data_IF_475852369306
#
_entry.id   IF_475852369306
#
_cell.length_a   1.000
_cell.length_b   1.000
_cell.length_c   1.000
_cell.angle_alpha   90.00
_cell.angle_beta   90.00
_cell.angle_gamma   90.00
#
_symmetry.space_group_name_H-M   'P 1'
#
loop_
_entity.id
_entity.type
_entity.pdbx_description
1 polymer ?
#
# COMPACT_ATOMS: atom_id res chain seq x y z
N UNK A 1 14.37 -21.73 20.21
CA UNK A 1 14.08 -22.13 21.65
C UNK A 1 12.74 -20.86 22.70
N UNK A 2 12.86 -19.98 23.32
CA UNK A 2 12.11 -19.20 23.94
C UNK A 2 11.16 -18.69 22.98
N UNK A 3 11.43 -17.45 22.09
CA UNK A 3 10.67 -16.30 21.48
C UNK A 3 10.45 -17.25 20.19
N UNK A 4 10.43 -18.79 19.99
CA UNK A 4 9.88 -19.36 18.71
C UNK A 4 8.45 -20.33 19.25
N UNK A 5 8.71 -20.81 21.18
CA UNK A 5 7.46 -21.15 21.70
C UNK A 5 6.66 -19.54 21.65
N UNK A 6 6.94 -18.37 22.16
CA UNK A 6 6.25 -16.98 22.10
C UNK A 6 5.66 -17.21 20.59
N UNK A 7 6.29 -17.31 19.40
CA UNK A 7 5.77 -17.47 18.07
C UNK A 7 4.32 -18.25 17.61
N UNK A 8 4.87 -19.82 18.17
CA UNK A 8 4.00 -20.39 18.29
C UNK A 8 2.97 -20.65 19.04
N UNK A 9 2.98 -20.02 20.45
CA UNK A 9 1.88 -19.61 21.51
C UNK A 9 0.86 -18.21 20.35
N UNK A 10 1.25 -17.55 19.86
CA UNK A 10 0.76 -17.09 19.13
C UNK A 10 -0.54 -16.97 17.85
N UNK A 11 0.67 -18.17 17.08
CA UNK A 11 0.11 -18.76 16.21
C UNK A 11 -0.99 -19.74 16.40
N UNK A 12 -0.92 -20.23 17.74
CA UNK A 12 -2.05 -20.99 17.91
C UNK A 12 -3.03 -20.10 18.95
N UNK A 13 -3.23 -19.01 18.99
CA UNK A 13 -4.02 -18.07 19.48
C UNK A 13 -4.92 -17.71 18.14
N UNK A 14 -4.31 -17.25 17.39
CA UNK A 14 -4.73 -16.48 15.93
C UNK A 14 -5.74 -18.30 15.48
N UNK A 15 -5.15 -19.07 15.58
CA UNK A 15 -5.50 -20.43 14.81
C UNK A 15 -7.07 -20.19 15.75
N UNK A 16 -6.76 -20.52 17.19
CA UNK A 16 -7.82 -21.31 18.28
C UNK A 16 -8.77 -20.05 18.36
N UNK A 17 -8.36 -18.45 18.58
CA UNK A 17 -9.71 -17.38 18.47
C UNK A 17 -9.64 -16.39 18.04
N UNK A 18 -9.28 -16.31 16.85
CA UNK A 18 -9.39 -15.41 15.41
C UNK A 18 -8.68 -13.70 15.44
N UNK A 19 -7.89 -13.53 14.46
CA UNK A 19 -7.70 -11.65 14.29
C UNK A 19 -7.69 -11.15 15.46
N UNK A 20 -9.25 -10.97 15.95
CA UNK A 20 -10.16 -9.92 16.55
C UNK A 20 -10.00 -10.00 18.07
N UNK A 21 -9.69 -11.40 18.22
CA UNK A 21 -9.67 -11.42 19.48
C UNK A 21 -7.81 -11.94 20.09
N UNK A 22 -7.02 -11.71 19.52
CA UNK A 22 -5.59 -11.59 19.21
C UNK A 22 -5.50 -10.41 19.59
N UNK A 23 -5.89 -9.19 19.08
CA UNK A 23 -6.08 -8.05 18.95
C UNK A 23 -6.38 -7.17 20.31
N UNK A 24 -7.15 -8.50 20.83
CA UNK A 24 -7.59 -7.57 22.11
C UNK A 24 -6.34 -7.87 23.03
N UNK A 25 -5.63 -9.45 22.88
CA UNK A 25 -4.83 -10.12 23.90
C UNK A 25 -3.19 -9.06 23.91
N UNK A 26 -3.02 -9.01 22.79
CA UNK A 26 -1.99 -8.36 22.53
C UNK A 26 -1.84 -6.83 22.98
N UNK A 27 -3.25 -6.03 23.21
CA UNK A 27 -3.72 -4.31 23.55
C UNK A 27 -2.82 -4.95 25.41
N UNK A 28 -4.06 -6.05 26.05
CA UNK A 28 -3.70 -6.27 27.26
C UNK A 28 -2.51 -6.50 27.47
N UNK A 29 -1.52 -7.38 26.89
CA UNK A 29 -0.26 -7.67 27.37
C UNK A 29 0.52 -6.38 27.43
N UNK A 30 0.41 -5.43 26.39
CA UNK A 30 0.99 -4.08 26.37
C UNK A 30 0.55 -3.38 27.08
N UNK A 31 -0.32 -3.48 27.59
CA UNK A 31 -0.87 -2.22 28.92
C UNK A 31 -0.06 -3.05 30.03
N UNK A 32 -0.21 -4.57 30.28
CA UNK A 32 0.65 -4.74 31.85
C UNK A 32 2.29 -4.86 31.64
N UNK A 33 2.57 -5.06 30.39
CA UNK A 33 4.09 -4.62 30.06
C UNK A 33 4.37 -3.12 30.56
N UNK A 34 3.45 -2.00 30.25
CA UNK A 34 3.50 -0.65 30.09
C UNK A 34 3.65 -0.59 31.54
N UNK A 35 2.64 -1.01 32.50
CA UNK A 35 2.46 -1.34 34.38
C UNK A 35 4.02 -1.39 35.03
N UNK A 36 4.55 -2.31 33.89
CA UNK A 36 5.20 -2.85 34.62
C UNK A 36 6.83 -1.84 34.39
N UNK A 37 7.14 -0.90 34.01
CA UNK A 37 7.85 -0.58 33.31
C UNK A 37 8.69 -0.64 31.81
N UNK A 38 8.06 -1.15 31.06
CA UNK A 38 8.79 -1.38 29.75
C UNK A 38 7.87 -0.39 28.87
N UNK A 39 8.67 0.40 28.64
CA UNK A 39 8.12 1.15 27.92
C UNK A 39 8.36 0.80 25.88
N UNK A 40 7.31 0.87 25.50
CA UNK A 40 7.69 0.48 23.87
C UNK A 40 7.81 1.75 22.89
N UNK A 41 8.59 2.07 22.24
CA UNK A 41 8.55 3.56 21.15
C UNK A 41 6.83 3.46 20.54
N UNK A 42 6.07 4.41 20.55
CA UNK A 42 4.78 4.33 19.93
C UNK A 42 4.98 4.59 18.01
N UNK A 43 4.88 3.65 17.32
CA UNK A 43 5.39 3.61 16.16
C UNK A 43 4.07 3.92 15.51
N UNK A 44 3.89 5.70 14.43
CA UNK A 44 2.40 5.58 13.67
C UNK A 44 3.05 4.77 12.60
N UNK A 45 3.77 3.34 12.51
CA UNK A 45 4.30 2.88 10.95
C UNK A 45 3.53 1.80 11.12
N UNK A 46 2.64 1.80 9.98
CA UNK A 46 2.09 0.44 9.83
C UNK A 46 3.75 -0.70 9.16
N UNK A 47 3.53 -2.06 8.97
CA UNK A 47 4.57 -2.83 8.15
C UNK A 47 4.36 -2.32 6.71
N UNK A 48 5.42 -2.22 5.67
CA UNK A 48 5.56 -1.96 4.70
C UNK A 48 4.95 -2.60 3.72
N UNK A 49 3.80 -3.08 3.73
CA UNK A 49 3.11 -3.72 2.93
C UNK A 49 1.71 -3.18 2.67
N UNK A 50 0.69 -3.68 1.96
CA UNK A 50 -0.73 -3.61 1.79
C UNK A 50 -1.52 -3.38 3.06
N UNK A 51 -2.09 -2.40 3.11
CA UNK A 51 -3.00 -1.81 4.07
C UNK A 51 -4.07 -3.29 4.08
N UNK A 52 -4.89 -2.98 2.74
CA UNK A 52 -5.85 -4.03 2.60
C UNK A 52 -4.59 -5.56 1.96
N UNK A 53 -5.56 -6.60 2.25
CA UNK A 53 -4.83 -8.18 1.62
C UNK A 53 -5.97 -8.46 0.69
N UNK A 54 -5.06 -9.07 -0.30
CA UNK A 54 -5.99 -9.80 -1.07
C UNK A 54 -7.41 -10.40 -0.79
N UNK A 55 -7.74 -11.51 0.52
CA UNK A 55 -8.76 -12.08 0.31
C UNK A 55 -9.88 -10.53 0.81
N UNK A 56 -9.37 -9.50 1.62
CA UNK A 56 -10.46 -8.63 1.48
C UNK A 56 -10.80 -7.47 0.05
N UNK A 57 -9.61 -7.67 -0.80
CA UNK A 57 -9.92 -7.07 -2.08
C UNK A 57 -11.04 -7.11 -2.74
N UNK A 58 -11.82 -5.98 -3.19
CA UNK A 58 -13.05 -6.25 -3.81
C UNK A 58 -12.81 -6.63 -5.57
N UNK A 59 -13.34 -7.00 -5.80
CA UNK A 59 -13.25 -7.03 -7.68
C UNK A 59 -13.08 -6.27 -8.12
N UNK A 60 -12.49 -5.80 -9.54
CA UNK A 60 -11.89 -4.39 -9.91
C UNK A 60 -13.75 -4.17 -10.74
N UNK A 61 -14.45 -3.20 -10.64
CA UNK A 61 -15.56 -2.93 -11.74
C UNK A 61 -15.44 -2.82 -12.85
N UNK A 62 -14.82 -2.46 -13.68
CA UNK A 62 -14.18 -2.05 -14.58
C UNK A 62 -13.52 -2.93 -15.74
N UNK A 63 -13.53 -2.93 -16.81
CA UNK A 63 -12.60 -3.71 -17.96
C UNK A 63 -11.04 -3.67 -18.38
N UNK A 64 -10.08 -3.97 -17.24
CA UNK A 64 -8.91 -3.70 -16.91
C UNK A 64 -8.22 -3.98 -18.72
N UNK A 65 -7.98 -4.75 -19.80
CA UNK A 65 -8.21 -4.60 -20.66
C UNK A 65 -8.13 -3.33 -21.60
N UNK A 66 -9.86 -2.91 -21.47
CA UNK A 66 -10.08 -1.38 -22.53
C UNK A 66 -8.94 -0.35 -21.51
N UNK A 67 -9.39 -0.51 -20.23
CA UNK A 67 -8.78 0.80 -19.55
C UNK A 67 -7.45 0.78 -19.81
N UNK A 68 -6.33 0.17 -19.34
CA UNK A 68 -5.42 -0.45 -19.86
C UNK A 68 -4.42 0.36 -21.18
N UNK A 69 -5.79 0.14 -22.46
CA UNK A 69 -4.97 0.24 -23.55
C UNK A 69 -5.73 2.17 -24.01
N UNK A 70 -6.89 2.42 -23.30
CA UNK A 70 -7.21 3.79 -23.12
C UNK A 70 -5.99 4.67 -22.27
N UNK A 71 -5.36 4.16 -20.96
CA UNK A 71 -3.98 5.03 -20.55
C UNK A 71 -2.82 4.59 -21.25
N UNK A 72 -2.77 3.77 -21.99
CA UNK A 72 -1.65 3.87 -22.85
C UNK A 72 -1.61 4.12 -23.85
N UNK A 73 -2.89 5.39 -24.60
CA UNK A 73 -2.64 5.75 -25.34
C UNK A 73 -2.66 7.28 -24.99
N UNK A 74 -3.68 7.73 -23.75
CA UNK A 74 -3.26 9.02 -22.96
C UNK A 74 -1.78 9.44 -22.61
N UNK A 75 -0.80 8.06 -22.06
CA UNK A 75 0.32 8.20 -22.02
C UNK A 75 1.11 8.96 -22.82
N UNK A 76 0.91 8.00 -24.36
CA UNK A 76 1.49 8.31 -25.68
C UNK A 76 1.51 9.75 -25.94
N UNK A 77 0.01 10.11 -26.11
CA UNK A 77 -0.09 11.44 -26.40
C UNK A 77 0.53 12.54 -25.87
N UNK A 78 0.43 12.38 -24.00
CA UNK A 78 0.95 13.40 -22.84
C UNK A 78 2.72 13.30 -23.20
N UNK A 79 3.16 12.20 -23.87
CA UNK A 79 4.41 12.45 -24.15
C UNK A 79 4.76 13.25 -25.12
N UNK A 80 4.15 13.08 -26.37
CA UNK A 80 4.02 13.42 -27.64
C UNK A 80 4.09 15.03 -27.61
N UNK A 81 3.17 15.18 -26.93
CA UNK A 81 3.00 16.41 -26.88
C UNK A 81 4.05 17.44 -26.09
N UNK A 82 4.76 16.57 -25.10
CA UNK A 82 6.07 17.63 -24.42
C UNK A 82 7.02 17.42 -25.52
N UNK A 83 7.49 16.08 -25.77
CA UNK A 83 8.62 16.27 -26.73
C UNK A 83 8.30 16.75 -28.25
N UNK A 84 7.25 17.04 -28.83
CA UNK A 84 7.12 17.57 -29.68
C UNK A 84 7.00 19.55 -29.50
N UNK A 85 6.53 19.95 -28.28
CA UNK A 85 6.73 21.25 -28.04
C UNK A 85 8.19 21.50 -27.68
N UNK A 86 9.32 20.35 -27.19
CA UNK A 86 10.30 21.05 -27.06
C UNK A 86 11.38 21.01 -28.54
N UNK A 87 10.75 20.05 -29.36
CA UNK A 87 11.37 19.97 -30.61
C UNK A 87 11.19 21.53 -31.70
N UNK A 88 10.04 22.21 -31.16
CA UNK A 88 9.59 23.49 -31.94
C UNK A 88 9.92 24.63 -31.18
N UNK A 89 10.17 24.46 -30.11
CA UNK A 89 10.27 25.96 -29.01
C UNK A 89 10.91 25.33 -27.89
N UNK A 90 12.07 26.37 -28.22
CA UNK A 90 13.21 26.54 -27.18
C UNK A 90 12.62 26.75 -26.02
N UNK A 91 13.09 25.93 -24.61
CA UNK A 91 13.22 26.76 -23.29
C UNK A 91 11.45 26.18 -22.66
N UNK A 92 10.88 25.78 -23.69
CA UNK A 92 9.20 25.62 -22.84
C UNK A 92 9.15 24.01 -22.06
N UNK A 93 10.14 23.18 -22.21
CA UNK A 93 10.07 21.92 -21.26
C UNK A 93 9.20 21.04 -21.04
N UNK A 94 9.06 20.78 -19.78
CA UNK A 94 7.80 19.50 -19.60
C UNK A 94 8.17 18.43 -19.09
N UNK A 95 7.17 17.76 -17.76
CA UNK A 95 7.96 16.71 -17.45
C UNK A 95 7.06 15.31 -17.51
N UNK A 96 7.61 14.80 -18.34
CA UNK A 96 6.77 13.62 -18.43
C UNK A 96 6.91 12.72 -17.67
N UNK A 97 7.52 12.46 -16.74
CA UNK A 97 7.73 10.99 -15.37
C UNK A 97 6.64 11.47 -14.60
N UNK A 98 6.38 12.86 -14.29
CA UNK A 98 5.60 12.59 -12.92
C UNK A 98 4.33 12.51 -13.82
N UNK A 99 3.37 12.79 -14.94
CA UNK A 99 2.72 12.25 -15.61
C UNK A 99 2.24 10.53 -15.42
N UNK A 100 3.30 9.80 -16.06
CA UNK A 100 3.98 8.23 -16.63
C UNK A 100 3.54 8.06 -15.05
N UNK A 101 4.19 8.25 -13.88
CA UNK A 101 4.27 7.53 -12.51
C UNK A 101 3.36 7.53 -12.21
N UNK A 102 2.08 8.87 -12.22
CA UNK A 102 0.86 8.76 -11.56
C UNK A 102 -0.05 8.53 -12.41
N UNK A 103 0.02 8.13 -13.84
CA UNK A 103 -1.26 7.84 -14.50
C UNK A 103 -2.38 6.65 -13.88
N UNK A 104 -1.84 5.69 -13.83
CA UNK A 104 -2.80 4.67 -13.32
C UNK A 104 -3.55 5.33 -12.17
N UNK A 105 -3.33 6.13 -11.30
CA UNK A 105 -4.07 6.75 -10.02
C UNK A 105 -5.36 7.42 -10.43
N UNK A 106 -4.97 8.53 -11.60
CA UNK A 106 -5.66 9.48 -12.10
C UNK A 106 -6.45 8.89 -12.58
N UNK A 107 -6.41 7.65 -13.64
CA UNK A 107 -7.23 6.79 -14.50
C UNK A 107 -8.23 6.07 -13.38
N UNK A 108 -7.73 5.92 -12.35
CA UNK A 108 -8.91 5.02 -11.32
C UNK A 108 -9.46 5.73 -9.76
N UNK A 109 -8.80 6.77 -9.73
CA UNK A 109 -9.18 7.60 -9.09
C UNK A 109 -10.30 8.45 -8.89
#
# INVERSE_FOLDING_TARGET
AELEEWFESLDDLIIRYGKERVKNVLAILQERAYRQGVTMPFTANTPYINTIPVDEQTPFPGNREIERRIKSIIRWNAMAMVVRANKYHDGIGGHISTYASAATLWEVG
#
